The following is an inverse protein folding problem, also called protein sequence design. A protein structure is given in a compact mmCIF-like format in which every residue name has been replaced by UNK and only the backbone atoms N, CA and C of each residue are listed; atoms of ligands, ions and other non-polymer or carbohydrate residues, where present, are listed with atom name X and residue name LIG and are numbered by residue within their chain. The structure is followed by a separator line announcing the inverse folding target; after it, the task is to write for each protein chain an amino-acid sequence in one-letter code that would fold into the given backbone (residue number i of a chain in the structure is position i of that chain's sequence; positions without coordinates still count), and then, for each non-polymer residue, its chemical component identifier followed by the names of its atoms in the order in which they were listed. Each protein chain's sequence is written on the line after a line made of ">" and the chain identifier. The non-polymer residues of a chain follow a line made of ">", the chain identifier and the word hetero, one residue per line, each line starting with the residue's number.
data_IF_505402874401
#
_entry.id   IF_505402874401
#
_cell.length_a   1.000
_cell.length_b   1.000
_cell.length_c   1.000
_cell.angle_alpha   90.00
_cell.angle_beta   90.00
_cell.angle_gamma   90.00
#
_symmetry.space_group_name_H-M   'P 1'
#
loop_
_entity.id
_entity.type
_entity.pdbx_description
1 polymer ?
#
# COMPACT_ATOMS: atom_id res chain seq x y z
N UNK A 1 -8.13 -3.17 -20.94
CA UNK A 1 -9.45 -3.43 -20.22
C UNK A 1 -9.57 -3.22 -19.28
N UNK A 2 -9.30 -3.90 -18.16
CA UNK A 2 -9.23 -3.43 -16.65
C UNK A 2 -9.43 -2.13 -16.15
N UNK A 3 -8.20 -1.91 -16.42
CA UNK A 3 -7.68 0.02 -16.24
C UNK A 3 -9.09 0.74 -16.83
N UNK A 4 -9.33 0.11 -18.08
CA UNK A 4 -10.84 1.20 -18.31
C UNK A 4 -12.02 0.49 -17.83
N UNK A 5 -12.17 -0.72 -17.45
CA UNK A 5 -13.71 -0.73 -16.55
C UNK A 5 -13.21 -0.23 -15.54
N UNK A 6 -12.44 -0.13 -14.58
CA UNK A 6 -12.37 0.48 -13.55
C UNK A 6 -12.36 1.90 -13.55
N UNK A 7 -11.64 2.46 -14.09
CA UNK A 7 -11.90 3.96 -14.43
C UNK A 7 -13.60 4.39 -14.66
N UNK A 8 -14.18 3.59 -15.48
CA UNK A 8 -15.33 3.67 -16.15
C UNK A 8 -16.58 3.73 -15.06
N UNK A 9 -16.59 2.76 -14.08
CA UNK A 9 -16.73 2.36 -12.85
C UNK A 9 -16.73 3.26 -11.80
N UNK A 10 -15.50 3.96 -11.35
CA UNK A 10 -15.34 4.77 -10.74
C UNK A 10 -16.14 6.58 -11.26
N UNK A 11 -15.91 7.04 -12.09
CA UNK A 11 -16.54 8.09 -12.76
C UNK A 11 -18.19 8.03 -12.56
N UNK A 12 -18.30 6.39 -12.77
CA UNK A 12 -20.24 6.26 -12.87
C UNK A 12 -20.53 6.68 -11.36
N UNK A 13 -19.42 5.96 -10.54
CA UNK A 13 -20.14 6.27 -9.38
C UNK A 13 -19.64 7.40 -8.10
N UNK A 14 -18.78 8.34 -9.40
CA UNK A 14 -18.33 9.65 -8.32
C UNK A 14 -17.47 9.34 -7.13
N UNK A 15 -16.45 8.46 -7.18
CA UNK A 15 -15.46 7.46 -6.64
C UNK A 15 -14.43 7.43 -6.62
N UNK A 16 -13.53 8.11 -5.39
CA UNK A 16 -11.93 8.17 -5.98
C UNK A 16 -11.81 6.87 -6.12
N UNK A 17 -10.58 6.49 -6.62
CA UNK A 17 -9.52 5.67 -7.08
C UNK A 17 -7.88 5.26 -6.92
N UNK A 18 -7.46 4.66 -6.21
CA UNK A 18 -6.15 3.85 -6.22
C UNK A 18 -5.86 3.08 -7.03
N UNK A 19 -4.87 3.43 -8.53
CA UNK A 19 -4.64 2.45 -9.23
C UNK A 19 -3.22 1.46 -8.51
N UNK A 20 -3.31 0.49 -7.80
CA UNK A 20 -2.45 -0.14 -7.13
C UNK A 20 -1.70 -0.86 -7.96
N UNK A 21 -0.43 -1.39 -8.17
CA UNK A 21 0.56 -1.97 -9.09
C UNK A 21 1.76 -2.65 -8.24
N UNK A 22 1.76 -4.05 -8.30
CA UNK A 22 3.06 -4.96 -7.67
C UNK A 22 4.47 -4.39 -8.64
N UNK A 23 5.49 -5.02 -7.77
CA UNK A 23 6.76 -5.32 -8.56
C UNK A 23 6.38 -6.26 -9.87
N UNK A 24 5.82 -7.32 -9.96
CA UNK A 24 5.63 -8.58 -10.79
C UNK A 24 4.76 -7.64 -11.43
N UNK A 25 3.40 -7.01 -11.60
CA UNK A 25 2.54 -6.26 -11.98
C UNK A 25 3.55 -5.31 -13.25
N UNK A 26 3.88 -4.12 -12.30
CA UNK A 26 5.21 -3.22 -13.19
C UNK A 26 6.19 -4.14 -14.24
N UNK A 27 6.47 -5.47 -13.65
CA UNK A 27 7.52 -6.10 -14.38
C UNK A 27 6.87 -6.19 -15.63
N UNK A 28 5.53 -6.96 -15.54
CA UNK A 28 4.93 -7.78 -17.10
C UNK A 28 4.46 -6.29 -18.04
N UNK A 29 3.91 -5.35 -17.24
CA UNK A 29 2.78 -4.23 -17.64
C UNK A 29 4.50 -3.71 -18.60
N UNK A 30 5.47 -3.46 -18.01
CA UNK A 30 6.70 -2.91 -18.39
C UNK A 30 6.50 -1.73 -17.36
N UNK A 31 8.11 -0.97 -17.06
CA UNK A 31 7.99 0.27 -16.04
C UNK A 31 7.88 1.07 -16.69
N UNK A 32 8.08 1.59 -17.94
CA UNK A 32 7.87 2.88 -18.56
C UNK A 32 6.46 3.49 -18.92
N UNK A 33 5.62 1.91 -19.21
CA UNK A 33 4.26 1.92 -19.54
C UNK A 33 3.43 2.44 -18.23
N UNK A 34 3.77 1.85 -17.24
CA UNK A 34 2.94 2.65 -16.33
C UNK A 34 2.83 3.31 -16.22
N UNK A 35 3.16 4.88 -16.27
CA UNK A 35 2.88 6.32 -15.95
C UNK A 35 2.06 6.74 -16.56
N UNK A 36 2.17 6.23 -18.16
CA UNK A 36 1.87 6.53 -18.87
C UNK A 36 -0.09 5.94 -19.29
N UNK A 37 -0.15 4.51 -18.39
CA UNK A 37 -1.44 4.52 -18.16
C UNK A 37 -1.90 5.67 -17.38
N UNK A 38 -0.92 5.38 -16.09
CA UNK A 38 -1.81 6.02 -15.17
C UNK A 38 -2.24 7.65 -15.25
N UNK A 39 -1.67 8.26 -16.23
CA UNK A 39 -1.24 9.75 -17.01
C UNK A 39 -3.33 9.61 -17.92
N UNK A 40 -3.12 8.53 -18.65
CA UNK A 40 -4.42 8.02 -19.64
C UNK A 40 -5.68 7.61 -18.57
N UNK A 41 -5.66 7.60 -17.26
CA UNK A 41 -6.68 7.28 -16.34
C UNK A 41 -7.17 8.85 -16.11
N UNK A 42 -6.23 9.97 -15.53
CA UNK A 42 -6.37 10.97 -15.53
C UNK A 42 -7.13 11.77 -16.34
N UNK A 43 -6.53 11.70 -17.40
CA UNK A 43 -7.17 12.20 -18.81
C UNK A 43 -8.85 11.91 -19.03
N UNK A 44 -8.86 10.75 -18.96
CA UNK A 44 -10.23 10.01 -19.31
C UNK A 44 -11.39 10.23 -18.17
N UNK A 45 -10.79 10.66 -16.91
CA UNK A 45 -11.92 11.08 -15.98
C UNK A 45 -12.12 12.68 -16.21
N UNK A 46 -11.08 13.62 -16.41
CA UNK A 46 -11.00 14.77 -17.14
C UNK A 46 -12.27 14.92 -18.08
N UNK A 47 -11.81 14.30 -19.56
CA UNK A 47 -13.08 14.04 -20.75
C UNK A 47 -14.38 13.84 -20.73
N UNK A 48 -14.47 12.79 -19.21
CA UNK A 48 -16.02 12.45 -18.89
C UNK A 48 -16.94 13.41 -18.38
N UNK A 49 -16.13 14.43 -17.71
CA UNK A 49 -16.63 15.95 -16.87
C UNK A 49 -16.78 15.36 -15.56
N UNK A 50 -15.61 14.58 -15.00
CA UNK A 50 -15.87 13.97 -13.90
C UNK A 50 -14.20 14.44 -13.30
N UNK A 51 -14.13 15.01 -11.57
CA UNK A 51 -12.96 15.62 -10.92
C UNK A 51 -12.94 14.17 -9.94
N UNK A 52 -12.92 13.62 -10.29
CA UNK A 52 -12.47 11.87 -8.79
C UNK A 52 -11.27 12.25 -8.79
N UNK A 53 -10.72 11.67 -8.19
CA UNK A 53 -9.15 11.65 -7.48
C UNK A 53 -8.92 10.35 -7.90
N UNK A 54 -7.27 10.56 -9.06
CA UNK A 54 -6.66 9.25 -8.89
C UNK A 54 -5.63 9.52 -9.06
N UNK A 55 -5.13 7.90 -7.73
CA UNK A 55 -3.75 8.17 -7.52
C UNK A 55 -2.91 6.79 -8.31
N UNK A 56 -1.93 6.50 -8.50
CA UNK A 56 -1.56 5.55 -8.77
C UNK A 56 0.38 5.24 -7.79
N UNK A 57 -0.19 3.86 -7.49
CA UNK A 57 0.51 3.76 -6.22
C UNK A 57 1.07 2.36 -6.29
N UNK A 58 2.64 2.33 -5.75
CA UNK A 58 3.76 1.38 -6.08
C UNK A 58 3.00 0.75 -4.94
N UNK A 59 2.60 -0.86 -5.07
CA UNK A 59 1.84 -1.82 -3.65
C UNK A 59 3.42 -2.82 -3.72
N UNK A 60 3.76 -3.15 -2.26
CA UNK A 60 4.53 -3.63 -1.68
C UNK A 60 6.16 -3.75 -2.24
N UNK A 61 6.31 -2.46 -2.59
CA UNK A 61 7.57 -2.14 -3.25
C UNK A 61 8.98 -2.60 -1.64
N UNK A 62 9.74 -3.34 -2.62
CA UNK A 62 10.75 -4.37 -1.69
C UNK A 62 12.24 -3.56 -1.63
N UNK A 63 12.05 -2.44 -2.19
CA UNK A 63 13.89 -1.97 -1.79
C UNK A 63 13.65 0.17 -1.99
N UNK A 64 14.00 0.56 -1.39
CA UNK A 64 14.37 2.16 -1.83
C UNK A 64 14.46 2.48 -3.00
N UNK A 65 15.16 1.59 -4.06
CA UNK A 65 15.81 1.77 -5.46
C UNK A 65 14.27 1.50 -6.28
N UNK A 66 13.15 0.96 -6.31
CA UNK A 66 11.98 0.65 -6.64
C UNK A 66 11.52 1.74 -6.19
N UNK A 67 10.84 2.20 -5.08
CA UNK A 67 10.25 3.21 -4.71
C UNK A 67 10.44 4.43 -5.53
N UNK A 68 12.07 4.76 -5.57
CA UNK A 68 12.83 6.31 -5.86
C UNK A 68 12.44 6.22 -7.34
N UNK A 69 12.63 4.68 -7.95
CA UNK A 69 12.19 5.09 -9.60
C UNK A 69 10.64 5.24 -9.74
N UNK A 70 9.86 4.50 -8.74
CA UNK A 70 8.53 4.74 -9.17
C UNK A 70 7.95 6.30 -8.79
N UNK A 71 8.35 6.80 -8.01
CA UNK A 71 8.22 9.00 -7.55
C UNK A 71 9.28 9.26 -8.65
N UNK A 72 10.20 9.37 -8.85
CA UNK A 72 10.67 9.85 -10.19
C UNK A 72 10.05 9.86 -11.41
N UNK A 73 9.10 8.46 -12.03
CA UNK A 73 8.34 8.39 -13.02
C UNK A 73 7.25 8.78 -12.68
N UNK A 74 6.57 9.21 -11.21
CA UNK A 74 5.34 9.99 -11.36
C UNK A 74 4.31 9.17 -10.97
N UNK A 75 4.65 8.12 -10.21
CA UNK A 75 3.68 7.27 -9.10
C UNK A 75 3.26 8.72 -8.05
N UNK A 76 1.95 8.87 -7.16
CA UNK A 76 1.57 9.57 -6.74
C UNK A 76 1.28 9.03 -4.76
N UNK A 77 1.68 7.57 -5.05
CA UNK A 77 1.93 7.06 -3.69
C UNK A 77 3.24 5.77 -4.02
N UNK A 78 3.44 5.50 -2.88
CA UNK A 78 4.37 4.38 -2.54
C UNK A 78 4.64 3.54 -1.73
N UNK A 79 4.16 2.19 -1.73
CA UNK A 79 4.61 1.47 -0.58
C UNK A 79 6.12 0.85 -0.25
N UNK A 80 6.64 1.17 0.87
CA UNK A 80 8.07 0.11 1.44
C UNK A 80 7.15 -0.80 2.06
N UNK A 81 7.30 -1.96 1.62
CA UNK A 81 7.34 -2.87 2.78
C UNK A 81 8.72 -3.51 3.14
N UNK A 82 9.13 -3.25 4.61
CA UNK A 82 10.05 -3.91 5.30
C UNK A 82 9.65 -4.20 5.93
N UNK A 83 8.51 -5.22 6.50
CA UNK A 83 7.98 -5.95 7.29
C UNK A 83 8.72 -7.06 7.78
N UNK A 84 9.65 -7.45 7.16
CA UNK A 84 10.54 -8.89 6.87
C UNK A 84 11.81 -8.26 7.73
N UNK A 85 12.38 -7.26 8.07
CA UNK A 85 13.35 -6.83 8.96
C UNK A 85 13.38 -6.49 10.35
N UNK A 86 14.02 -6.48 10.92
CA UNK A 86 14.03 -5.98 12.20
C UNK A 86 13.39 -4.59 12.69
N UNK A 87 12.69 -4.34 13.40
CA UNK A 87 12.02 -3.03 14.23
C UNK A 87 13.13 -1.79 13.51
N UNK A 88 14.45 -1.97 13.70
CA UNK A 88 14.96 -0.60 13.88
C UNK A 88 15.35 -0.47 12.04
N UNK A 89 15.36 -1.83 11.85
CA UNK A 89 15.80 -1.61 9.96
C UNK A 89 14.22 -1.26 8.88
N UNK A 90 13.39 -1.35 9.52
CA UNK A 90 12.22 -1.07 8.86
C UNK A 90 11.98 0.35 9.40
N UNK A 91 12.18 1.20 10.14
CA UNK A 91 12.43 2.16 11.03
C UNK A 91 13.30 2.69 9.65
N UNK A 92 14.42 2.73 9.65
CA UNK A 92 14.92 3.33 8.74
C UNK A 92 15.07 3.73 7.26
N UNK A 93 14.71 2.33 7.00
CA UNK A 93 14.20 2.22 5.61
C UNK A 93 13.52 2.92 4.85
N UNK A 94 11.73 2.89 6.10
CA UNK A 94 10.29 3.63 5.59
C UNK A 94 10.87 4.59 5.39
N UNK A 95 12.07 5.57 6.46
CA UNK A 95 12.11 6.49 6.49
C UNK A 95 12.97 7.26 5.66
N UNK A 96 13.81 7.02 5.51
CA UNK A 96 14.64 6.58 3.94
C UNK A 96 13.69 7.31 2.87
N UNK A 97 12.94 6.26 2.27
CA UNK A 97 11.49 6.30 1.57
C UNK A 97 10.99 7.86 1.69
N UNK A 98 10.24 7.43 2.55
CA UNK A 98 9.59 8.90 3.17
C UNK A 98 10.18 10.52 2.84
N UNK A 99 11.80 10.54 3.50
CA UNK A 99 12.45 11.87 3.76
C UNK A 99 12.48 11.78 1.87
N UNK A 100 12.84 11.13 0.95
CA UNK A 100 12.79 11.18 -0.01
C UNK A 100 11.60 11.83 -0.92
N UNK A 101 10.33 10.80 -0.87
CA UNK A 101 8.85 10.77 -1.90
C UNK A 101 8.68 12.14 -1.25
N UNK A 102 8.58 12.64 -0.03
CA UNK A 102 8.41 14.13 0.48
C UNK A 102 8.71 15.27 -0.42
N UNK A 103 9.77 15.52 -0.71
CA UNK A 103 10.60 15.98 -2.02
C UNK A 103 9.39 16.41 -3.18
N UNK A 104 8.81 15.46 -3.29
CA UNK A 104 8.21 14.94 -4.55
C UNK A 104 6.94 15.46 -4.49
N UNK A 105 6.38 15.56 -3.09
CA UNK A 105 4.97 15.54 -2.89
C UNK A 105 4.37 14.26 -3.37
N UNK A 106 4.92 12.95 -3.01
CA UNK A 106 4.74 11.51 -2.94
C UNK A 106 4.54 11.10 -1.75
N UNK A 107 2.97 10.65 -1.33
CA UNK A 107 2.92 9.94 0.05
C UNK A 107 3.14 8.93 0.16
N UNK A 108 3.70 8.24 1.15
CA UNK A 108 4.52 6.69 1.58
C UNK A 108 3.70 6.28 2.73
N UNK A 109 3.47 4.61 2.38
CA UNK A 109 3.12 3.96 3.05
C UNK A 109 4.08 2.91 3.29
N UNK A 110 4.08 2.30 4.57
CA UNK A 110 4.87 1.43 5.32
C UNK A 110 4.05 0.65 5.85
N UNK A 111 4.77 -0.31 6.47
CA UNK A 111 3.81 -2.27 6.67
C UNK A 111 5.09 -2.19 8.50
N UNK A 112 4.10 -2.50 9.45
CA UNK A 112 4.64 -3.02 10.86
C UNK A 112 3.19 -3.97 11.22
N UNK A 113 4.34 -5.43 11.56
CA UNK A 113 4.06 -6.57 11.39
C UNK A 113 4.20 -7.32 9.92
N UNK A 114 3.79 -8.81 10.37
CA UNK A 114 3.60 -9.57 8.63
C UNK A 114 2.22 -10.06 8.84
N UNK A 115 1.91 -10.15 7.60
CA UNK A 115 0.48 -10.76 6.76
C UNK A 115 0.98 -12.31 6.33
N UNK A 116 0.34 -13.56 6.75
CA UNK A 116 0.97 -14.43 6.52
C UNK A 116 0.22 -14.72 4.60
N UNK A 117 0.73 -15.38 4.42
CA UNK A 117 -0.21 -15.93 2.64
C UNK A 117 1.24 -15.86 1.56
N UNK A 118 0.71 -15.67 0.22
CA UNK A 118 1.55 -15.56 -0.75
C UNK A 118 1.07 -14.51 -1.51
N UNK A 119 2.06 -13.39 -2.21
CA UNK A 119 1.19 -11.99 -2.87
C UNK A 119 2.31 -11.38 -3.62
N UNK A 120 3.00 -12.30 -4.74
CA UNK A 120 3.80 -11.81 -5.57
C UNK A 120 5.13 -12.72 -5.25
N UNK A 121 5.91 -11.82 -4.75
CA UNK A 121 7.31 -12.04 -4.19
C UNK A 121 7.53 -12.21 -2.48
N UNK A 122 6.14 -11.85 -1.92
CA UNK A 122 5.89 -11.51 -0.47
C UNK A 122 5.43 -13.31 0.04
N UNK A 123 5.91 -13.67 0.80
CA UNK A 123 6.04 -15.05 1.45
C UNK A 123 6.12 -15.21 2.56
N UNK A 124 5.07 -15.24 3.33
CA UNK A 124 4.95 -15.85 5.42
C UNK A 124 4.55 -16.65 5.17
N UNK A 125 5.20 -17.86 5.98
CA UNK A 125 4.20 -19.05 6.65
C UNK A 125 3.05 -18.49 7.77
N UNK A 126 3.60 -17.83 8.61
CA UNK A 126 2.91 -17.14 9.81
C UNK A 126 2.70 -14.89 9.80
N UNK A 127 1.42 -15.05 10.42
CA UNK A 127 1.31 -13.78 10.60
C UNK A 127 2.24 -13.45 12.10
N UNK A 128 2.75 -12.23 11.92
CA UNK A 128 3.58 -11.48 13.32
C UNK A 128 2.28 -9.89 13.70
N UNK A 129 1.75 -10.37 14.67
CA UNK A 129 0.56 -9.36 14.26
C UNK A 129 1.16 -7.81 15.00
N UNK A 130 0.96 -6.81 14.35
CA UNK A 130 0.81 -5.82 14.85
C UNK A 130 0.86 -5.14 15.97
N UNK A 131 2.26 -5.05 16.77
CA UNK A 131 2.14 -4.34 18.14
C UNK A 131 1.77 -2.82 18.40
N UNK A 132 0.67 -2.96 18.72
CA UNK A 132 -0.06 -1.21 19.05
C UNK A 132 0.82 -0.61 20.16
N UNK A 133 1.67 -1.01 20.51
CA UNK A 133 2.30 -0.19 21.72
C UNK A 133 3.63 0.35 20.61
N UNK A 134 4.35 -0.29 19.03
CA UNK A 134 5.36 0.19 18.73
C UNK A 134 4.81 1.15 17.09
N UNK A 135 3.51 1.73 17.23
CA UNK A 135 2.99 2.15 15.93
C UNK A 135 3.48 3.67 16.12
N UNK A 136 3.29 4.45 17.24
CA UNK A 136 3.17 5.42 17.63
C UNK A 136 4.34 5.99 17.16
N UNK A 137 5.49 5.35 17.67
CA UNK A 137 7.32 5.56 17.62
C UNK A 137 7.56 5.21 16.37
N UNK A 138 7.18 4.34 15.85
CA UNK A 138 6.84 3.90 14.10
C UNK A 138 6.63 4.94 13.39
N UNK A 139 5.75 5.29 13.44
CA UNK A 139 4.77 6.67 12.93
C UNK A 139 5.46 7.89 13.18
N UNK A 140 5.70 7.95 13.88
CA UNK A 140 6.81 9.55 14.42
C UNK A 140 8.10 9.48 14.04
N UNK A 141 8.63 8.27 14.08
CA UNK A 141 10.57 8.28 13.45
C UNK A 141 10.14 8.31 12.27
N UNK A 142 9.31 7.61 11.25
CA UNK A 142 9.96 7.47 10.01
C UNK A 142 8.86 8.83 8.94
N UNK A 143 7.84 9.22 9.99
CA UNK A 143 7.46 10.27 9.05
C UNK A 143 6.38 9.83 7.81
N UNK A 144 6.08 8.33 7.65
CA UNK A 144 5.02 7.32 6.66
C UNK A 144 3.72 8.17 6.38
N UNK A 145 3.02 8.37 5.81
CA UNK A 145 1.51 9.19 5.41
C UNK A 145 0.97 7.94 6.05
N UNK A 146 0.74 6.78 5.33
CA UNK A 146 -0.20 5.71 6.05
C UNK A 146 0.26 4.65 6.66
N UNK A 147 -0.30 3.53 7.55
CA UNK A 147 0.31 1.88 7.78
C UNK A 147 -0.64 1.04 7.58
N UNK A 148 0.31 0.13 7.42
CA UNK A 148 -0.60 -1.54 6.72
C UNK A 148 -0.08 -2.13 8.22
N UNK A 149 -1.25 -2.63 8.54
CA UNK A 149 -1.01 -3.22 9.99
C UNK A 149 -1.58 -5.00 9.73
N UNK A 150 -0.69 -5.88 10.34
CA UNK A 150 -0.87 -7.42 10.74
C UNK A 150 -2.15 -7.65 11.31
N UNK A 151 -3.39 -7.62 11.25
CA UNK A 151 -4.19 -8.39 12.59
C UNK A 151 -5.04 -9.03 12.00
N UNK A 152 -4.65 -10.25 10.82
CA UNK A 152 -5.21 -11.63 10.83
C UNK A 152 -5.86 -11.82 9.25
N UNK A 153 -5.53 -10.85 8.59
CA UNK A 153 -5.71 -11.16 7.33
C UNK A 153 -4.87 -11.96 5.95
N UNK A 154 -4.73 -11.78 5.17
CA UNK A 154 -4.16 -13.02 4.60
C UNK A 154 -4.13 -12.68 2.81
N UNK A 155 -2.82 -12.48 2.52
CA UNK A 155 -2.78 -12.61 1.17
C UNK A 155 -2.86 -14.13 0.05
N UNK A 156 -3.23 -13.79 -1.21
CA UNK A 156 -3.38 -15.02 -1.94
C UNK A 156 -5.35 -15.16 -2.26
N UNK A 157 -5.52 -15.93 -3.03
CA UNK A 157 -6.71 -15.97 -3.64
C UNK A 157 -7.42 -17.25 -3.15
N UNK A 158 -6.57 -17.54 -2.14
CA UNK A 158 -6.91 -19.06 -1.43
C UNK A 158 -6.77 -19.21 0.04
N UNK A 159 -7.30 -17.98 0.86
CA UNK A 159 -6.55 -17.15 2.03
C UNK A 159 -7.46 -18.05 3.05
N UNK A 160 -8.78 -19.21 3.22
CA UNK A 160 -8.90 -20.00 4.13
C UNK A 160 -9.87 -21.06 3.65
N UNK A 161 -9.41 -22.24 4.22
CA UNK A 161 -10.04 -23.29 3.67
C UNK A 161 -11.09 -23.77 4.22
N UNK A 162 -13.04 -24.21 3.22
CA UNK A 162 -14.19 -24.91 4.15
C UNK A 162 -13.99 -25.47 5.77
N UNK A 163 -14.08 -24.22 6.62
CA UNK A 163 -14.20 -24.80 7.95
C UNK A 163 -12.97 -23.88 8.60
N UNK A 164 -12.13 -23.21 8.26
CA UNK A 164 -11.53 -22.50 8.81
C UNK A 164 -12.11 -21.26 9.54
N UNK A 165 -11.71 -20.96 10.80
CA UNK A 165 -12.76 -19.55 11.55
C UNK A 165 -11.45 -18.81 11.31
N UNK A 166 -11.64 -17.65 9.82
CA UNK A 166 -10.13 -16.87 10.54
C UNK A 166 -10.75 -15.65 11.15
N UNK A 167 -9.79 -15.10 11.84
CA UNK A 167 -10.04 -14.49 13.44
C UNK A 167 -9.49 -13.16 13.23
N UNK A 168 -9.86 -12.29 12.76
CA UNK A 168 -9.44 -10.69 12.49
C UNK A 168 -9.95 -10.31 13.69
N UNK A 169 -8.16 -9.70 14.52
CA UNK A 169 -8.01 -8.77 15.40
C UNK A 169 -8.33 -7.40 15.57
N UNK A 170 -9.63 -7.25 15.52
CA UNK A 170 -10.13 -6.31 15.35
C UNK A 170 -9.62 -5.08 16.96
N UNK A 171 -9.51 -5.77 18.07
CA UNK A 171 -9.09 -5.16 19.38
C UNK A 171 -7.71 -4.61 18.94
N UNK A 172 -6.66 -5.30 18.16
CA UNK A 172 -5.61 -4.88 17.61
C UNK A 172 -6.35 -3.25 17.06
N UNK A 173 -6.94 -3.06 15.72
CA UNK A 173 -7.20 -2.14 14.98
C UNK A 173 -7.81 -1.07 16.33
N UNK A 174 -8.80 -1.26 16.96
CA UNK A 174 -9.23 -0.35 17.81
C UNK A 174 -7.87 0.18 19.26
N UNK A 175 -7.29 -0.21 19.17
CA UNK A 175 -5.92 0.07 20.14
C UNK A 175 -4.91 0.94 19.24
N UNK A 176 -4.44 0.48 18.25
CA UNK A 176 -3.95 1.22 17.74
C UNK A 176 -4.58 2.63 16.97
N UNK A 177 -5.91 2.30 16.88
CA UNK A 177 -6.81 3.99 16.12
C UNK A 177 -6.54 4.75 17.71
N UNK A 178 -6.78 4.64 18.48
CA UNK A 178 -6.45 5.05 20.25
C UNK A 178 -4.79 5.70 20.05
N UNK A 179 -4.12 5.34 19.83
CA UNK A 179 -3.06 5.71 19.52
C UNK A 179 -2.61 6.84 18.41
N UNK A 180 -2.88 6.71 17.52
CA UNK A 180 -2.73 7.65 16.69
C UNK A 180 -4.14 8.26 16.02
N UNK A 181 -4.94 8.53 16.29
CA UNK A 181 -6.25 8.88 16.12
C UNK A 181 -6.45 9.76 14.98
N UNK A 182 -7.22 9.06 14.00
CA UNK A 182 -7.17 9.59 12.43
C UNK A 182 -5.92 9.69 11.44
N UNK A 183 -4.77 8.70 12.01
CA UNK A 183 -3.84 8.13 11.31
C UNK A 183 -4.41 7.44 9.90
N UNK A 184 -4.60 7.56 8.68
CA UNK A 184 -4.75 6.50 7.67
C UNK A 184 -4.09 5.25 8.09
N UNK A 185 -5.04 3.78 7.82
CA UNK A 185 -5.03 2.87 8.21
C UNK A 185 -5.17 1.75 6.98
N UNK A 186 -4.13 0.67 6.53
CA UNK A 186 -4.38 0.18 5.46
C UNK A 186 -4.67 -0.76 5.73
N UNK A 187 -5.34 -1.95 5.30
CA UNK A 187 -5.37 -3.78 5.26
C UNK A 187 -5.25 -4.32 4.22
N UNK A 188 -4.12 -5.19 3.89
CA UNK A 188 -3.56 -5.38 3.46
C UNK A 188 -3.99 -7.53 2.93
N UNK A 189 -4.19 -8.15 2.46
CA UNK A 189 -5.11 -9.26 1.92
C UNK A 189 -6.47 -9.27 2.44
N UNK A 190 -7.32 -8.18 2.51
CA UNK A 190 -8.50 -8.41 3.16
C UNK A 190 -9.81 -8.66 1.68
#
# INVERSE_FOLDING_TARGET
>A
EQLQAIIEACVEMGAPVILQVSPSARNYIGRDMIPWLGRAAVEYVKASGSDIPVALHLDHGPSYEIAEDCILNGFSSVMIDASKYPYDENVALSKKVADFAHKYDVTVEAELGVLAGIEDEVHAEEHIFTQPSEVEDFVSKTGVDSLAIAIGTSHGAYKFKPGDNPHIRLDILKEIEKRIPGFPIVLHGS
#
